data_IF_829115639458
#
_entry.id   IF_829115639458
#
_cell.length_a   1.000
_cell.length_b   1.000
_cell.length_c   1.000
_cell.angle_alpha   90.00
_cell.angle_beta   90.00
_cell.angle_gamma   90.00
#
_symmetry.space_group_name_H-M   'P 1'
#
loop_
_entity.id
_entity.type
_entity.pdbx_description
1 polymer ?
#
# COMPACT_ATOMS: atom_id res chain seq x y z
N UNK A 1 -9.59 -2.63 25.54
CA UNK A 1 -9.32 -3.66 24.19
C UNK A 1 -7.85 -2.57 24.59
N UNK A 2 -6.46 -3.10 24.50
CA UNK A 2 -5.42 -2.32 24.52
C UNK A 2 -5.14 -2.25 22.62
N UNK A 3 -5.03 -0.54 22.59
CA UNK A 3 -4.85 -0.45 21.36
C UNK A 3 -2.97 -0.25 21.54
N UNK A 4 -3.03 -1.41 21.29
CA UNK A 4 -1.03 -1.16 20.78
C UNK A 4 -1.26 0.01 20.02
N UNK A 5 -0.15 1.06 20.46
CA UNK A 5 -0.01 2.00 20.02
C UNK A 5 1.28 1.80 19.14
N UNK A 6 1.01 2.23 17.69
CA UNK A 6 2.34 2.11 16.85
C UNK A 6 3.36 2.74 17.32
N UNK A 7 4.55 2.05 17.45
CA UNK A 7 5.83 2.71 17.90
C UNK A 7 6.33 3.87 16.85
N UNK A 8 6.87 4.55 16.75
CA UNK A 8 7.60 5.98 15.92
C UNK A 8 7.73 5.80 14.79
N UNK A 9 8.16 4.71 14.16
CA UNK A 9 8.86 3.70 13.08
C UNK A 9 7.45 3.94 12.24
N UNK A 10 6.32 2.92 12.92
CA UNK A 10 5.09 2.90 11.73
C UNK A 10 4.17 4.42 11.79
N UNK A 11 4.39 4.40 13.16
CA UNK A 11 3.70 6.34 13.00
C UNK A 11 4.40 6.85 11.79
N UNK A 12 5.79 6.93 11.53
CA UNK A 12 6.19 7.85 10.52
C UNK A 12 5.89 7.25 9.42
N UNK A 13 5.78 6.25 8.84
CA UNK A 13 5.38 5.10 7.99
C UNK A 13 4.17 5.76 7.38
N UNK A 14 2.67 5.57 7.97
CA UNK A 14 2.03 5.83 8.18
C UNK A 14 1.07 7.76 7.60
N UNK A 15 2.18 8.42 8.31
CA UNK A 15 2.73 9.75 8.03
C UNK A 15 2.87 9.80 6.69
N UNK A 16 4.04 9.41 6.13
CA UNK A 16 4.22 9.77 4.52
C UNK A 16 3.33 9.02 4.25
N UNK A 17 2.67 7.80 4.35
CA UNK A 17 1.86 7.28 2.92
C UNK A 17 0.77 8.18 2.93
N UNK A 18 0.11 9.21 4.33
CA UNK A 18 -1.23 9.68 3.90
C UNK A 18 -0.80 11.05 3.42
N UNK A 19 0.67 11.18 3.20
CA UNK A 19 0.92 12.53 2.20
C UNK A 19 0.23 11.84 0.75
N UNK A 20 0.77 11.16 0.53
CA UNK A 20 0.50 10.68 -0.82
C UNK A 20 -0.93 9.68 -1.15
N UNK A 21 -1.77 9.79 -0.04
CA UNK A 21 -3.45 9.14 -0.48
C UNK A 21 -3.12 8.08 0.17
N UNK A 22 -1.93 7.27 -0.02
CA UNK A 22 -2.00 6.11 0.89
C UNK A 22 -2.52 5.51 2.12
N UNK A 23 -2.40 4.68 2.32
CA UNK A 23 -3.24 3.77 3.88
C UNK A 23 -2.41 2.98 4.20
N UNK A 24 -1.87 2.37 5.61
CA UNK A 24 -1.20 1.61 6.27
C UNK A 24 -2.16 1.11 7.35
N UNK A 25 -2.20 -0.83 7.53
CA UNK A 25 -3.05 -1.59 8.01
C UNK A 25 -1.80 -2.62 8.76
N UNK A 26 -2.04 -2.72 9.97
CA UNK A 26 -1.46 -3.76 10.58
C UNK A 26 -2.13 -4.78 10.73
N UNK A 27 -1.49 -5.98 10.12
CA UNK A 27 -1.99 -7.14 10.35
C UNK A 27 -1.32 -8.37 11.63
N UNK A 28 -1.39 -7.92 12.92
CA UNK A 28 -1.07 -9.33 13.59
C UNK A 28 -2.25 -9.55 14.75
N UNK A 29 -1.61 -11.14 14.55
CA UNK A 29 -2.52 -11.96 15.41
C UNK A 29 -1.39 -12.92 15.95
N UNK A 30 -2.59 -13.21 17.44
CA UNK A 30 -0.98 -14.10 18.00
C UNK A 30 -1.15 -15.54 17.22
N UNK A 31 0.55 -15.60 17.12
CA UNK A 31 0.94 -17.35 16.63
C UNK A 31 1.26 -16.64 15.13
N UNK A 32 0.67 -15.93 14.47
CA UNK A 32 0.93 -15.70 12.76
C UNK A 32 2.05 -14.30 12.20
N UNK A 33 2.42 -13.75 13.54
CA UNK A 33 3.60 -12.99 13.88
C UNK A 33 3.32 -11.40 13.43
N UNK A 34 4.05 -10.74 12.61
CA UNK A 34 4.19 -9.50 12.03
C UNK A 34 3.43 -8.72 10.80
N UNK A 35 2.78 -8.56 10.40
CA UNK A 35 2.53 -7.99 8.91
C UNK A 35 1.89 -6.54 8.91
N UNK A 36 2.25 -6.19 7.82
CA UNK A 36 1.87 -4.78 7.46
C UNK A 36 1.16 -4.76 5.77
N UNK A 37 -0.19 -4.02 6.04
CA UNK A 37 -0.41 -4.20 4.65
C UNK A 37 -0.19 -2.79 4.22
N UNK A 38 -0.11 -2.32 3.20
CA UNK A 38 0.03 -0.95 2.44
C UNK A 38 -0.44 -0.71 1.44
N UNK A 39 -1.32 0.29 0.77
CA UNK A 39 -1.89 0.57 -0.17
C UNK A 39 -1.35 2.18 -0.33
N UNK A 40 -1.08 2.57 -2.18
CA UNK A 40 -1.21 3.81 -2.04
C UNK A 40 -1.70 4.13 -3.43
N UNK A 41 -2.04 4.91 -4.00
CA UNK A 41 -2.75 5.50 -5.56
C UNK A 41 -1.53 5.45 -6.54
N UNK A 42 -2.14 4.22 -7.56
CA UNK A 42 -0.92 4.24 -8.61
C UNK A 42 -1.51 5.16 -9.10
N UNK A 43 -0.89 5.78 -10.54
CA UNK A 43 -0.85 6.18 -11.88
C UNK A 43 -1.48 5.64 -12.37
N UNK A 44 -2.25 6.21 -13.42
CA UNK A 44 -3.08 5.75 -14.13
C UNK A 44 -2.21 4.22 -15.07
N UNK A 45 -2.69 3.29 -15.25
CA UNK A 45 -1.95 2.26 -15.87
C UNK A 45 -2.20 2.76 -17.52
N UNK A 46 -0.83 3.33 -17.96
CA UNK A 46 -1.05 3.41 -19.48
C UNK A 46 -0.96 1.90 -20.33
N UNK A 47 -1.91 1.82 -20.41
CA UNK A 47 -2.42 0.55 -21.38
C UNK A 47 -1.52 0.96 -22.52
N UNK A 48 -0.93 0.03 -23.10
CA UNK A 48 0.45 -0.22 -24.05
C UNK A 48 -0.89 0.06 -25.34
N UNK A 49 -0.40 1.20 -26.14
CA UNK A 49 -1.22 0.97 -27.55
C UNK A 49 -1.13 -0.08 -27.96
N UNK A 50 -2.82 -0.41 -28.15
CA UNK A 50 -3.29 -1.91 -29.09
C UNK A 50 -2.53 -1.87 -30.53
N UNK A 51 -1.11 -2.69 -31.01
CA UNK A 51 -0.39 -2.41 -31.51
C UNK A 51 -1.63 -3.55 -33.14
N UNK A 52 -2.14 -2.58 -33.73
CA UNK A 52 -2.68 -2.99 -34.82
C UNK A 52 -2.11 -3.66 -35.86
N UNK A 53 -1.56 -5.09 -35.89
CA UNK A 53 -1.12 -5.27 -37.08
C UNK A 53 -1.50 -5.54 -38.32
N UNK A 54 -1.20 -4.56 -39.06
CA UNK A 54 -1.14 -4.26 -40.62
C UNK A 54 -1.13 -5.42 -41.38
N UNK A 55 -1.79 -6.42 -41.64
CA UNK A 55 -1.94 -7.39 -42.61
C UNK A 55 -1.49 -6.73 -43.88
N UNK A 56 -0.24 -7.12 -44.80
CA UNK A 56 -0.41 -7.00 -46.05
C UNK A 56 -0.41 -8.13 -46.81
#
# INVERSE_FOLDING_TARGET
>A
ADTVAPGNGLRGMRERLNQYGGQLEIQTRRGDGFGLRISVPGAPALMPAAVTQGVF
#
